data_IF_492368521388
#
_entry.id   IF_492368521388
#
_cell.length_a   1.000
_cell.length_b   1.000
_cell.length_c   1.000
_cell.angle_alpha   90.00
_cell.angle_beta   90.00
_cell.angle_gamma   90.00
#
_symmetry.space_group_name_H-M   'P 1'
#
loop_
_entity.id
_entity.type
_entity.pdbx_description
1 polymer ?
#
# COMPACT_ATOMS: atom_id res chain seq x y z
N UNK A 1 3.63 -9.30 1.39
CA UNK A 1 4.15 -8.02 1.90
C UNK A 1 2.84 -8.24 2.82
N UNK A 2 2.87 -8.39 4.50
CA UNK A 2 2.02 -8.44 5.49
C UNK A 2 0.63 -6.99 5.09
N UNK A 3 -0.42 -7.44 5.18
CA UNK A 3 -1.71 -6.27 5.41
C UNK A 3 -0.98 -4.96 5.78
N UNK A 4 -0.80 -5.16 7.41
CA UNK A 4 -0.73 -3.87 7.67
C UNK A 4 0.60 -2.53 6.63
N UNK A 5 1.56 -3.47 6.15
CA UNK A 5 2.93 -2.90 5.29
C UNK A 5 1.80 -2.13 4.45
N UNK A 6 1.55 -2.96 3.45
CA UNK A 6 0.71 -2.60 2.32
C UNK A 6 -0.44 -2.22 2.40
N UNK A 7 -1.32 -1.55 3.65
CA UNK A 7 -1.89 -0.45 4.04
C UNK A 7 -0.99 1.17 4.21
N UNK A 8 0.12 0.89 5.13
CA UNK A 8 0.89 2.02 5.50
C UNK A 8 1.72 2.25 4.12
N UNK A 9 2.13 1.58 3.14
CA UNK A 9 2.71 1.92 1.58
C UNK A 9 1.51 2.76 0.77
N UNK A 10 0.18 1.89 1.24
CA UNK A 10 -1.04 2.69 0.45
C UNK A 10 -0.75 4.19 0.34
N UNK A 11 -1.12 4.72 1.64
CA UNK A 11 -1.27 5.88 2.07
C UNK A 11 -0.12 6.63 2.11
N UNK A 12 0.96 5.93 1.92
CA UNK A 12 2.53 6.66 1.70
C UNK A 12 2.44 7.14 0.26
N UNK A 13 1.68 5.92 -0.45
CA UNK A 13 1.17 6.53 -1.89
C UNK A 13 0.96 7.50 -2.46
N UNK A 14 -0.40 7.49 -1.81
CA UNK A 14 -1.29 8.74 -1.86
C UNK A 14 -0.16 10.38 -1.77
N UNK A 15 0.09 9.92 -0.28
CA UNK A 15 0.90 11.14 -0.25
C UNK A 15 1.46 11.60 -0.96
N UNK A 16 2.72 10.57 -1.78
CA UNK A 16 3.92 11.07 -2.87
C UNK A 16 3.20 10.96 -3.89
N UNK A 17 1.95 10.89 -3.98
CA UNK A 17 1.48 11.03 -5.59
C UNK A 17 0.84 12.94 -5.24
N UNK A 18 0.40 13.19 -4.52
CA UNK A 18 0.06 14.60 -4.34
C UNK A 18 0.96 15.80 -3.90
N UNK A 19 2.56 15.30 -3.12
CA UNK A 19 3.56 16.00 -3.15
C UNK A 19 3.99 16.36 -5.00
N UNK A 20 4.32 15.15 -5.70
CA UNK A 20 4.68 15.18 -6.76
C UNK A 20 3.82 15.73 -7.62
N UNK A 21 2.36 16.20 -7.80
CA UNK A 21 1.65 16.84 -8.63
C UNK A 21 1.37 18.27 -7.85
N UNK A 22 2.24 18.62 -6.92
CA UNK A 22 1.87 20.05 -6.39
C UNK A 22 1.59 21.14 -7.35
N UNK A 23 2.06 21.20 -8.02
CA UNK A 23 2.18 22.53 -9.44
C UNK A 23 0.69 22.77 -9.41
N UNK A 24 0.26 21.36 -10.01
CA UNK A 24 -1.50 21.12 -10.25
C UNK A 24 -2.08 21.24 -8.83
N UNK A 25 -1.76 21.05 -8.03
CA UNK A 25 -2.69 21.02 -6.93
C UNK A 25 -2.84 22.55 -6.58
N UNK A 26 -1.64 22.92 -6.40
CA UNK A 26 -2.10 24.58 -6.09
C UNK A 26 -2.94 25.51 -6.70
N UNK A 27 -2.74 25.25 -8.28
CA UNK A 27 -3.72 25.93 -9.29
C UNK A 27 -4.81 25.55 -9.42
N UNK A 28 -4.73 24.27 -9.14
CA UNK A 28 -6.96 23.78 -9.52
C UNK A 28 -7.08 24.25 -8.23
N UNK A 29 -8.97 25.09 -8.83
CA UNK A 29 -9.77 25.03 -7.50
C UNK A 29 -10.62 24.26 -7.66
N UNK A 30 -10.69 22.63 -7.98
CA UNK A 30 -11.42 21.23 -7.61
C UNK A 30 -11.19 20.77 -6.49
N UNK A 31 -11.89 20.19 -5.49
CA UNK A 31 -11.69 19.13 -4.76
C UNK A 31 -10.59 18.44 -5.14
N UNK A 32 -9.65 17.73 -4.00
CA UNK A 32 -8.21 17.39 -4.60
C UNK A 32 -8.55 15.72 -4.97
N UNK A 33 -10.02 15.42 -4.94
CA UNK A 33 -10.42 13.82 -4.84
C UNK A 33 -10.90 14.04 -6.65
N UNK A 34 -11.34 15.22 -6.95
CA UNK A 34 -11.50 15.53 -8.57
C UNK A 34 -10.76 16.10 -9.53
N UNK A 35 -9.30 15.70 -9.48
CA UNK A 35 -8.36 16.06 -10.20
C UNK A 35 -7.91 15.05 -10.96
N UNK A 36 -7.00 15.45 -11.64
CA UNK A 36 -6.05 14.17 -12.84
C UNK A 36 -5.07 13.68 -11.54
N UNK A 37 -4.08 14.00 -10.76
CA UNK A 37 -3.37 13.29 -10.07
C UNK A 37 -4.05 12.35 -9.11
N UNK A 38 -5.04 12.43 -8.67
CA UNK A 38 -5.77 11.63 -7.67
C UNK A 38 -6.37 10.31 -8.84
N UNK A 39 -7.05 10.59 -9.98
CA UNK A 39 -7.12 9.39 -11.03
C UNK A 39 -5.98 8.91 -11.03
N UNK A 40 -4.95 9.26 -11.39
CA UNK A 40 -3.46 8.58 -11.58
C UNK A 40 -2.90 7.85 -11.01
N UNK A 41 -3.42 7.96 -9.10
CA UNK A 41 -3.33 7.79 -8.61
C UNK A 41 -4.02 6.27 -8.26
N UNK A 42 -5.28 6.60 -8.22
CA UNK A 42 -6.69 5.78 -8.02
C UNK A 42 -6.13 4.36 -9.35
N UNK A 43 -5.86 4.50 -10.94
CA UNK A 43 -5.64 3.96 -10.99
C UNK A 43 -4.21 2.99 -11.02
N UNK A 44 -3.04 3.83 -10.19
CA UNK A 44 -2.03 2.73 -9.75
C UNK A 44 -2.64 1.94 -8.74
N UNK A 45 -3.31 2.38 -7.94
CA UNK A 45 -3.93 1.66 -6.53
C UNK A 45 -4.67 0.44 -6.92
N UNK A 46 -5.77 0.88 -8.24
CA UNK A 46 -6.69 -0.26 -8.65
C UNK A 46 -5.71 -1.47 -9.85
N UNK A 47 -4.76 -0.90 -10.35
CA UNK A 47 -3.87 -1.50 -11.20
C UNK A 47 -2.31 -2.19 -10.85
N UNK A 48 -2.05 -2.20 -9.60
CA UNK A 48 -0.94 -2.53 -9.09
C UNK A 48 -0.93 -2.65 -7.09
N UNK A 49 -1.76 -1.54 -6.31
CA UNK A 49 -1.26 -2.10 -5.09
C UNK A 49 -2.12 -2.97 -4.33
N UNK A 50 -3.37 -2.98 -5.13
CA UNK A 50 -4.84 -3.85 -4.87
C UNK A 50 -4.72 -5.37 -5.61
N UNK A 51 -4.01 -5.66 -6.66
CA UNK A 51 -3.88 -6.76 -7.08
C UNK A 51 -3.06 -7.21 -6.39
N UNK A 52 -1.85 -6.64 -5.52
CA UNK A 52 -0.65 -7.18 -5.14
C UNK A 52 -1.49 -7.47 -3.82
N UNK A 53 -2.13 -6.68 -3.03
CA UNK A 53 -2.73 -7.14 -1.84
C UNK A 53 -3.26 -8.25 -1.72
N UNK A 54 -4.66 -8.71 -2.89
CA UNK A 54 -5.07 -9.87 -3.62
C UNK A 54 -4.21 -10.99 -3.32
N UNK A 55 -3.17 -10.84 -4.52
CA UNK A 55 -2.35 -12.31 -4.62
C UNK A 55 -1.48 -12.19 -3.06
N UNK A 56 -1.40 -11.90 -2.15
CA UNK A 56 -0.96 -12.12 -0.85
C UNK A 56 -2.03 -12.75 -0.26
N UNK A 57 -3.59 -12.33 -0.15
CA UNK A 57 -4.36 -12.90 0.29
C UNK A 57 -5.43 -14.28 -0.26
N UNK A 58 -4.99 -14.07 -1.46
CA UNK A 58 -5.55 -15.57 -1.89
C UNK A 58 -4.96 -16.58 -1.90
N UNK A 59 -2.97 -16.38 -2.14
CA UNK A 59 -2.10 -17.31 -2.44
C UNK A 59 -1.56 -17.68 -0.97
N UNK A 60 -1.88 -16.83 0.08
CA UNK A 60 -1.11 -16.36 1.16
C UNK A 60 -1.64 -16.08 2.54
N UNK A 61 -2.96 -15.72 2.10
CA UNK A 61 -4.38 -15.37 3.41
C UNK A 61 -3.74 -15.28 4.64
N UNK A 62 -3.29 -16.54 5.16
CA UNK A 62 -3.23 -16.50 6.62
C UNK A 62 -1.90 -15.75 6.95
N UNK A 63 -1.26 -15.99 6.28
CA UNK A 63 0.11 -15.24 6.23
C UNK A 63 -0.06 -13.84 6.21
N UNK A 64 -0.81 -13.32 5.33
CA UNK A 64 -1.11 -11.75 4.73
C UNK A 64 -1.84 -11.30 6.43
N UNK A 65 -2.78 -12.16 6.73
CA UNK A 65 -3.27 -11.38 8.11
C UNK A 65 -2.32 -11.62 9.18
N UNK A 66 -1.40 -12.22 9.48
CA UNK A 66 -0.35 -12.40 10.50
C UNK A 66 -0.86 -13.15 11.32
N UNK A 67 -1.52 -14.60 10.90
CA UNK A 67 -2.28 -15.68 11.31
C UNK A 67 -3.64 -14.50 12.46
N UNK A 68 -3.90 -13.85 12.29
CA UNK A 68 -5.03 -12.83 13.34
C UNK A 68 -6.39 -13.46 13.07
N UNK A 69 -6.99 -13.97 11.77
CA UNK A 69 -7.60 -14.44 11.59
C UNK A 69 -7.92 -15.79 10.20
N UNK A 70 -8.28 -16.52 10.49
CA UNK A 70 -8.55 -17.85 9.76
C UNK A 70 -9.45 -17.38 8.61
N UNK A 71 -8.71 -17.14 7.58
CA UNK A 71 -8.69 -16.72 6.05
C UNK A 71 -10.11 -18.02 5.35
N UNK A 72 -9.91 -18.98 5.99
CA UNK A 72 -10.91 -20.22 5.35
C UNK A 72 -12.84 -20.03 5.84
N UNK A 73 -12.78 -19.29 6.86
CA UNK A 73 -14.06 -18.40 7.71
C UNK A 73 -14.44 -16.88 7.07
N UNK A 74 -13.56 -16.29 6.15
CA UNK A 74 -13.63 -15.03 5.74
C UNK A 74 -14.83 -15.16 4.82
N UNK A 75 -15.70 -14.78 4.76
CA UNK A 75 -16.81 -14.81 3.37
C UNK A 75 -16.05 -13.60 2.54
N UNK A 76 -16.49 -13.93 1.06
CA UNK A 76 -15.96 -13.61 0.17
C UNK A 76 -16.04 -11.73 0.36
N UNK A 77 -17.50 -11.12 0.63
CA UNK A 77 -17.60 -10.14 0.44
C UNK A 77 -16.72 -9.15 1.75
N UNK A 78 -16.56 -9.34 2.69
CA UNK A 78 -15.72 -9.73 3.94
C UNK A 78 -14.24 -8.52 3.49
N UNK A 79 -13.77 -9.68 2.54
CA UNK A 79 -12.32 -9.73 1.85
C UNK A 79 -12.44 -8.77 0.66
N UNK A 80 -13.66 -8.58 -0.25
CA UNK A 80 -13.94 -7.15 -0.71
C UNK A 80 -13.96 -5.77 -0.17
N UNK A 81 -14.46 -6.02 0.96
CA UNK A 81 -14.35 -4.74 1.94
C UNK A 81 -13.18 -4.56 2.62
N UNK A 82 -12.35 -5.09 2.60
CA UNK A 82 -10.64 -5.44 3.16
C UNK A 82 -9.81 -4.38 2.43
N UNK A 83 -10.02 -5.17 0.63
CA UNK A 83 -9.27 -3.95 -0.25
C UNK A 83 -9.69 -2.23 -0.16
N UNK A 84 -10.90 -2.70 -0.09
CA UNK A 84 -11.82 -1.00 -0.68
C UNK A 84 -11.52 -0.58 0.76
N UNK A 85 -11.23 -0.67 1.94
CA UNK A 85 -10.74 0.19 2.78
C UNK A 85 -9.39 0.58 2.82
N UNK A 86 -8.24 -0.67 2.03
CA UNK A 86 -7.01 -0.01 1.48
C UNK A 86 -6.80 0.77 0.46
N UNK A 87 -7.76 1.31 -0.43
CA UNK A 87 -7.71 1.63 -1.18
C UNK A 87 -8.52 3.46 -1.12
N UNK A 88 -9.64 3.18 0.33
CA UNK A 88 -10.39 4.44 0.93
C UNK A 88 -8.68 5.05 1.95
N UNK A 89 -8.18 4.31 2.50
CA UNK A 89 -6.78 4.03 3.54
C UNK A 89 -5.54 4.96 2.60
N UNK A 90 -5.40 4.82 1.13
CA UNK A 90 -4.77 5.14 0.27
C UNK A 90 -4.93 6.96 -0.11
N UNK A 91 -6.98 6.14 -0.16
CA UNK A 91 -7.33 7.74 -0.73
C UNK A 91 -7.00 9.53 0.55
N UNK A 92 -7.28 8.49 1.37
CA UNK A 92 -7.01 9.36 2.93
C UNK A 92 -5.40 9.85 2.89
N UNK A 93 -4.31 9.52 2.36
CA UNK A 93 -3.50 9.66 2.40
C UNK A 93 -3.02 10.64 1.18
N UNK A 94 -3.46 10.85 0.04
CA UNK A 94 -3.61 11.49 -1.37
C UNK A 94 -4.27 12.63 -1.00
N UNK A 95 -5.67 12.75 -0.14
CA UNK A 95 -5.61 13.94 1.03
C UNK A 95 -5.46 14.35 1.93
N UNK A 96 -4.93 13.63 2.79
CA UNK A 96 -3.72 14.80 3.42
C UNK A 96 -2.73 15.23 3.00
N UNK A 97 -1.71 14.96 1.80
CA UNK A 97 -0.94 15.37 1.10
C UNK A 97 -1.86 16.49 0.25
N UNK A 98 -2.39 16.61 0.20
CA UNK A 98 -3.26 17.66 -0.94
C UNK A 98 -3.27 18.60 -0.12
N UNK A 99 -3.78 18.52 0.97
CA UNK A 99 -4.53 19.48 1.58
C UNK A 99 -3.42 20.19 2.61
N UNK A 100 -1.76 19.44 2.78
CA UNK A 100 -0.40 19.89 3.47
C UNK A 100 -0.38 20.78 1.61
N UNK A 101 -0.05 20.47 0.96
CA UNK A 101 0.66 20.96 -0.23
C UNK A 101 -0.39 22.58 -0.66
N UNK A 102 -1.48 22.48 -0.50
CA UNK A 102 -2.24 23.29 -0.55
C UNK A 102 -2.00 24.84 0.54
N UNK A 103 -1.88 24.05 1.94
CA UNK A 103 -1.52 24.64 2.84
C UNK A 103 -0.48 25.58 2.81
N UNK A 104 0.63 25.15 1.34
CA UNK A 104 2.17 25.18 1.56
C UNK A 104 3.13 24.94 2.44
N UNK A 105 2.11 23.66 2.84
CA UNK A 105 3.72 23.01 3.74
C UNK A 105 3.87 21.31 3.48
N UNK A 106 4.64 21.44 1.98
CA UNK A 106 5.15 20.57 1.24
C UNK A 106 5.97 19.74 1.72
N UNK A 107 7.35 20.03 2.66
CA UNK A 107 7.91 20.06 3.33
C UNK A 107 7.62 18.64 4.55
N UNK A 108 6.45 19.01 5.23
CA UNK A 108 5.82 18.22 6.31
C UNK A 108 4.81 17.34 5.05
N UNK A 109 4.44 17.22 4.40
CA UNK A 109 3.95 16.42 3.37
C UNK A 109 4.97 15.54 2.76
N UNK A 110 6.17 15.73 2.43
CA UNK A 110 7.29 14.93 2.20
C UNK A 110 7.66 13.96 3.80
N UNK A 111 7.75 14.48 4.85
CA UNK A 111 8.30 14.15 6.16
C UNK A 111 7.35 13.53 6.31
N UNK A 112 5.82 13.20 6.37
CA UNK A 112 5.04 12.46 6.50
C UNK A 112 5.11 10.99 5.57
N UNK A 113 5.65 11.60 4.35
CA UNK A 113 5.41 10.16 3.47
C UNK A 113 6.60 9.02 3.83
N UNK A 114 7.52 10.37 4.07
CA UNK A 114 9.26 9.13 4.69
C UNK A 114 8.51 8.76 5.44
N UNK A 115 7.87 8.93 7.25
CA UNK A 115 7.53 8.78 8.15
C UNK A 115 6.97 7.36 8.04
N UNK A 116 5.68 7.60 7.19
CA UNK A 116 4.76 6.80 7.08
C UNK A 116 5.48 5.41 6.49
N UNK A 117 6.30 5.74 5.07
CA UNK A 117 7.72 4.44 4.23
C UNK A 117 7.64 3.65 5.16
N UNK A 118 8.71 4.28 6.10
CA UNK A 118 9.54 3.93 7.14
C UNK A 118 8.73 3.19 8.17
N UNK A 119 7.63 3.63 8.87
CA UNK A 119 6.47 2.76 9.39
C UNK A 119 6.22 1.81 8.92
N UNK A 120 6.32 1.43 7.46
CA UNK A 120 5.42 -0.03 6.88
C UNK A 120 6.36 -0.90 7.12
N UNK A 121 7.76 -0.50 7.23
CA UNK A 121 8.64 -1.37 8.32
C UNK A 121 8.08 -2.18 9.64
N UNK A 122 7.72 -1.46 9.99
CA UNK A 122 7.39 -1.89 11.84
C UNK A 122 6.26 -3.17 11.81
N UNK A 123 5.17 -3.17 11.09
CA UNK A 123 4.88 -4.75 11.20
C UNK A 123 5.85 -6.02 10.53
N UNK A 124 6.72 -5.70 10.33
CA UNK A 124 7.95 -6.64 9.59
C UNK A 124 8.89 -7.20 10.85
N UNK A 125 9.15 -6.06 11.25
CA UNK A 125 9.90 -6.48 12.74
C UNK A 125 8.92 -6.53 13.89
N UNK A 126 7.62 -6.23 14.24
CA UNK A 126 7.10 -6.78 15.17
C UNK A 126 6.46 -8.22 15.61
N UNK A 127 6.44 -8.41 13.96
CA UNK A 127 5.77 -9.79 13.50
C UNK A 127 6.32 -10.91 13.27
N UNK A 128 7.65 -10.47 13.18
CA UNK A 128 8.76 -11.13 12.81
C UNK A 128 8.53 -12.93 13.18
N UNK A 129 8.04 -13.55 13.96
CA UNK A 129 8.16 -14.50 14.16
C UNK A 129 6.98 -15.45 13.51
N UNK A 130 5.99 -14.66 13.31
CA UNK A 130 4.70 -15.00 12.43
C UNK A 130 5.61 -15.09 10.97
N UNK A 131 6.12 -14.10 10.33
CA UNK A 131 6.22 -13.96 9.45
C UNK A 131 7.61 -15.04 8.64
N UNK A 132 8.36 -15.43 9.46
CA UNK A 132 9.43 -16.03 9.27
C UNK A 132 8.85 -17.77 9.35
N UNK A 133 7.56 -18.04 9.06
CA UNK A 133 7.04 -19.82 9.26
C UNK A 133 5.69 -19.42 8.02
N UNK A 134 5.37 -19.96 7.19
CA UNK A 134 4.36 -20.22 6.76
C UNK A 134 3.28 -21.63 6.40
N UNK A 135 2.36 -21.57 7.27
CA UNK A 135 1.33 -22.42 7.11
C UNK A 135 -0.06 -21.61 7.10
N UNK A 136 -0.99 -22.80 7.75
CA UNK A 136 -2.49 -22.01 7.65
C UNK A 136 -2.79 -21.48 9.19
N UNK A 137 -3.55 -21.11 9.46
CA UNK A 137 -4.02 -20.47 10.71
C UNK A 137 -4.10 -21.85 11.67
N UNK A 138 -4.80 -22.73 11.47
CA UNK A 138 -4.95 -24.04 12.72
C UNK A 138 -3.13 -24.58 12.71
N UNK A 139 -2.05 -24.60 11.56
CA UNK A 139 -1.09 -25.21 11.73
C UNK A 139 -0.21 -24.37 12.55
N UNK A 140 -0.52 -22.87 12.12
CA UNK A 140 0.42 -21.98 12.86
C UNK A 140 0.10 -22.15 14.55
N UNK A 141 -1.14 -22.25 15.21
CA UNK A 141 -1.75 -22.29 16.28
C UNK A 141 -1.84 -23.13 17.06
N UNK A 142 -1.66 -24.53 16.22
CA UNK A 142 -1.22 -25.74 17.27
C UNK A 142 0.27 -26.02 16.41
N UNK A 143 1.19 -25.40 16.11
CA UNK A 143 2.44 -25.59 16.32
C UNK A 143 2.93 -26.72 15.57
N UNK A 144 2.23 -27.14 14.29
CA UNK A 144 2.81 -28.65 13.62
C UNK A 144 2.88 -27.97 11.94
N UNK A 145 3.11 -28.91 11.34
CA UNK A 145 3.25 -28.62 9.80
C UNK A 145 3.76 -27.46 9.33
N UNK A 146 4.60 -26.93 10.07
CA UNK A 146 5.03 -25.05 9.61
C UNK A 146 5.83 -24.86 8.45
N UNK A 147 6.23 -24.39 7.22
CA UNK A 147 7.22 -24.65 6.65
C UNK A 147 8.66 -23.26 7.06
N UNK A 148 9.69 -23.29 6.62
CA UNK A 148 10.45 -21.87 6.70
C UNK A 148 10.09 -21.06 5.35
N UNK A 149 9.78 -20.00 6.04
CA UNK A 149 9.21 -18.46 4.96
C UNK A 149 10.70 -18.61 3.45
N UNK A 150 11.83 -19.22 3.54
CA UNK A 150 12.68 -19.39 2.63
C UNK A 150 12.52 -20.23 1.66
N UNK A 151 12.23 -21.44 1.99
CA UNK A 151 11.82 -22.85 1.68
C UNK A 151 10.69 -22.46 0.72
N UNK A 152 9.77 -21.54 0.66
CA UNK A 152 8.22 -21.80 0.07
C UNK A 152 8.49 -20.85 -0.97
N UNK A 153 7.16 -20.45 -2.32
CA UNK A 153 6.86 -19.25 -2.79
C UNK A 153 6.57 -18.33 -2.82
N UNK A 154 6.52 -17.83 -1.19
CA UNK A 154 6.10 -16.98 -0.87
C UNK A 154 7.48 -16.15 -0.90
N UNK A 155 8.39 -16.35 -0.53
CA UNK A 155 9.67 -15.69 -0.95
C UNK A 155 9.99 -14.96 -2.58
N UNK A 156 9.99 -15.24 -3.62
CA UNK A 156 10.64 -15.00 -4.70
C UNK A 156 9.05 -14.17 -5.14
N UNK A 157 7.72 -14.74 -4.46
CA UNK A 157 6.37 -13.79 -4.94
C UNK A 157 7.04 -11.99 -3.70
N UNK A 158 7.30 -12.31 -3.17
CA UNK A 158 7.33 -11.07 -2.34
C UNK A 158 8.79 -10.23 -2.94
N UNK A 159 9.58 -10.70 -3.14
CA UNK A 159 10.60 -9.63 -4.41
C UNK A 159 9.81 -9.51 -5.31
N UNK A 160 9.34 -10.26 -6.02
CA UNK A 160 8.61 -9.91 -7.49
C UNK A 160 7.10 -8.76 -7.22
N UNK A 161 6.24 -8.41 -6.19
CA UNK A 161 5.22 -7.96 -5.97
C UNK A 161 5.90 -6.76 -5.29
N UNK A 162 7.03 -6.59 -4.74
CA UNK A 162 7.71 -5.58 -3.80
C UNK A 162 8.27 -4.89 -5.43
N UNK A 163 8.90 -5.13 -6.49
CA UNK A 163 9.47 -4.78 -7.34
C UNK A 163 8.36 -4.25 -8.50
N UNK A 164 7.57 -4.85 -8.03
CA UNK A 164 6.26 -4.49 -8.97
C UNK A 164 5.56 -3.23 -8.40
N UNK A 165 5.45 -2.96 -7.02
CA UNK A 165 4.63 -1.70 -5.95
C UNK A 165 6.17 -0.90 -6.75
N UNK A 166 7.28 -0.80 -6.05
CA UNK A 166 7.96 0.32 -6.33
C UNK A 166 8.47 0.90 -7.29
N UNK A 167 8.56 -0.22 -8.49
CA UNK A 167 8.50 0.24 -10.00
C UNK A 167 7.32 1.20 -10.62
N UNK A 168 6.55 0.59 -10.24
CA UNK A 168 5.19 1.20 -10.35
C UNK A 168 4.89 2.53 -9.52
N UNK A 169 5.39 2.52 -8.58
CA UNK A 169 4.86 4.08 -7.58
C UNK A 169 5.98 4.83 -8.17
N UNK A 170 7.38 4.69 -8.88
CA UNK A 170 8.38 5.36 -9.36
C UNK A 170 8.10 5.96 -10.52
N UNK A 171 6.86 4.75 -11.34
CA UNK A 171 6.79 5.49 -12.69
C UNK A 171 5.42 6.52 -12.39
N UNK A 172 4.63 6.21 -11.38
CA UNK A 172 3.62 7.02 -11.15
C UNK A 172 4.38 8.48 -10.68
N UNK A 173 4.97 8.60 -9.22
CA UNK A 173 5.57 10.05 -9.32
C UNK A 173 6.18 10.28 -10.44
N UNK A 174 7.04 10.08 -11.18
CA UNK A 174 7.75 10.77 -12.50
C UNK A 174 6.38 11.14 -13.24
N UNK A 175 5.67 10.50 -13.58
CA UNK A 175 4.72 10.56 -14.90
C UNK A 175 3.93 12.23 -13.83
N UNK A 176 4.03 11.94 -12.99
CA UNK A 176 3.05 13.23 -12.09
C UNK A 176 4.00 14.20 -11.49
N UNK A 177 5.08 14.66 -11.63
CA UNK A 177 5.99 15.18 -11.69
C UNK A 177 6.25 16.28 -13.09
N UNK A 178 6.01 15.23 -14.11
CA UNK A 178 6.68 16.01 -15.34
C UNK A 178 5.61 16.03 -16.08
N UNK A 179 4.23 16.10 -15.30
CA UNK A 179 2.95 16.33 -16.11
C UNK A 179 2.50 18.01 -15.28
N UNK A 180 3.29 18.31 -14.39
CA UNK A 180 3.22 19.29 -13.20
C UNK A 180 4.07 20.39 -13.56
N UNK A 181 5.36 19.70 -14.38
CA UNK A 181 5.92 20.59 -15.15
C UNK A 181 5.49 21.20 -16.64
N UNK A 182 4.92 20.89 -16.95
CA UNK A 182 4.27 21.46 -18.34
C UNK A 182 2.73 22.24 -18.30
N UNK A 183 2.61 22.40 -16.86
CA UNK A 183 1.42 23.28 -16.45
C UNK A 183 1.87 24.43 -16.00
N UNK A 184 2.78 24.92 -15.05
CA UNK A 184 3.27 26.17 -14.85
C UNK A 184 4.28 26.45 -16.08
#
# INVERSE_FOLDING_TARGET
>A
MPLPTLVLLGFASGIGAAVASRAELLESPHPAMLTRPFWAWALFAGLVLIPISAYFYLFHGDWFLLYRVDVAAIPSAIALLLFAAEGAIGALGFFAGAMLVRGKKTDLAIALAVLVTVLAAAPIVYFRRELEVVGTYRQFHRGYGLSSFAETALYPGILFMAGVFFLGLVFLVLRLELGSRRAG
#
